data_IF_197563655979
#
_entry.id   IF_197563655979
#
_cell.length_a   1.000
_cell.length_b   1.000
_cell.length_c   1.000
_cell.angle_alpha   90.00
_cell.angle_beta   90.00
_cell.angle_gamma   90.00
#
_symmetry.space_group_name_H-M   'P 1'
#
loop_
_entity.id
_entity.type
_entity.pdbx_description
1 polymer ?
#
# COMPACT_ATOMS: atom_id res chain seq x y z
N UNK A 1 22.15 46.07 5.41
CA UNK A 1 22.17 44.66 5.15
C UNK A 1 20.50 44.02 5.82
N UNK A 2 19.67 43.47 5.01
CA UNK A 2 18.10 43.30 5.88
C UNK A 2 18.24 42.03 6.61
N UNK A 3 18.14 42.45 8.22
CA UNK A 3 18.23 41.17 9.11
C UNK A 3 17.13 40.21 8.16
N UNK A 4 17.17 39.22 7.72
CA UNK A 4 16.00 38.53 8.03
C UNK A 4 15.50 37.98 9.01
N UNK A 5 14.15 38.50 9.05
CA UNK A 5 13.79 38.25 10.79
C UNK A 5 14.17 36.61 10.84
N UNK A 6 14.68 36.39 12.33
CA UNK A 6 14.81 35.02 12.62
C UNK A 6 14.20 33.83 12.51
N UNK A 7 12.59 34.31 12.44
CA UNK A 7 11.24 33.55 11.78
C UNK A 7 11.72 33.09 10.65
N UNK A 8 12.01 33.91 9.62
CA UNK A 8 12.59 33.35 7.99
C UNK A 8 13.34 32.66 8.29
N UNK A 9 14.60 32.39 8.62
CA UNK A 9 15.87 31.75 9.02
C UNK A 9 15.45 30.60 9.12
N UNK A 10 14.45 30.05 10.83
CA UNK A 10 14.17 29.37 11.07
C UNK A 10 13.54 28.01 10.47
N UNK A 11 12.39 28.96 9.26
CA UNK A 11 11.03 28.11 8.38
C UNK A 11 12.35 27.65 7.43
N UNK A 12 13.01 28.54 6.72
CA UNK A 12 14.08 27.79 5.77
C UNK A 12 15.01 27.01 6.17
N UNK A 13 15.36 26.83 7.15
CA UNK A 13 16.11 25.55 7.48
C UNK A 13 15.32 24.51 7.81
N UNK A 14 14.08 24.60 8.24
CA UNK A 14 13.00 23.53 8.75
C UNK A 14 12.99 22.70 8.06
N UNK A 15 12.26 23.57 6.29
CA UNK A 15 12.50 22.90 5.64
C UNK A 15 13.47 22.49 4.50
N UNK A 16 14.28 22.96 4.76
CA UNK A 16 15.67 22.69 4.79
C UNK A 16 15.92 21.04 4.73
N UNK A 17 15.98 20.67 6.20
CA UNK A 17 16.28 20.11 6.72
C UNK A 17 15.19 18.67 6.53
N UNK A 18 14.06 18.97 6.86
CA UNK A 18 12.77 18.02 6.30
C UNK A 18 12.41 17.91 4.87
N UNK A 19 12.79 18.21 4.15
CA UNK A 19 12.89 17.82 2.36
C UNK A 19 14.47 16.92 2.13
N UNK A 20 15.27 17.81 3.08
CA UNK A 20 16.40 17.23 2.52
C UNK A 20 16.62 15.55 3.68
N UNK A 21 15.80 15.50 4.45
CA UNK A 21 15.19 14.04 5.05
C UNK A 21 15.01 12.99 4.32
N UNK A 22 13.93 13.68 4.01
CA UNK A 22 12.92 12.82 3.21
C UNK A 22 13.45 12.26 1.96
N UNK A 23 14.67 13.32 1.14
CA UNK A 23 15.21 12.72 -0.43
C UNK A 23 16.29 11.83 0.34
N UNK A 24 17.10 12.06 1.10
CA UNK A 24 17.79 11.45 1.50
C UNK A 24 17.25 9.55 2.04
N UNK A 25 15.99 9.53 2.35
CA UNK A 25 15.79 8.52 2.71
C UNK A 25 15.34 7.26 1.16
N UNK A 26 15.57 7.98 0.19
CA UNK A 26 15.44 7.29 -1.47
C UNK A 26 16.56 6.51 -1.65
N UNK A 27 17.87 6.91 -1.88
CA UNK A 27 18.90 6.85 -1.71
C UNK A 27 19.56 5.29 -0.87
N UNK A 28 19.30 6.05 0.60
CA UNK A 28 19.49 5.10 1.72
C UNK A 28 18.77 3.72 1.71
N UNK A 29 17.48 3.62 0.70
CA UNK A 29 16.59 2.59 0.92
C UNK A 29 15.57 2.66 2.17
N UNK A 30 15.88 3.44 2.80
CA UNK A 30 14.87 3.57 4.00
C UNK A 30 13.73 3.46 3.77
N UNK A 31 12.54 3.99 3.21
CA UNK A 31 11.37 4.77 2.24
C UNK A 31 10.63 3.33 3.35
N UNK A 32 10.90 1.82 3.35
CA UNK A 32 9.99 1.02 3.82
C UNK A 32 10.18 1.09 5.43
N UNK A 33 11.40 1.49 5.73
CA UNK A 33 11.65 1.54 7.43
C UNK A 33 10.93 2.80 8.09
N UNK A 34 10.58 3.97 7.21
CA UNK A 34 9.80 5.01 7.02
C UNK A 34 8.52 4.70 7.34
N UNK A 35 8.07 4.80 6.26
CA UNK A 35 6.34 3.48 6.04
C UNK A 35 5.67 3.12 7.20
N UNK A 36 6.80 2.00 7.52
CA UNK A 36 7.02 0.95 8.52
C UNK A 36 6.37 1.59 10.18
N UNK A 37 7.48 2.72 10.31
CA UNK A 37 7.40 3.38 12.04
C UNK A 37 6.49 4.30 11.73
N UNK A 38 6.14 5.16 10.67
CA UNK A 38 4.99 5.69 10.58
C UNK A 38 3.07 4.90 10.91
N UNK A 39 3.59 3.80 10.26
CA UNK A 39 2.37 3.17 10.22
C UNK A 39 1.98 2.26 11.80
N UNK A 40 2.99 2.06 12.20
CA UNK A 40 3.01 1.45 13.72
C UNK A 40 3.10 2.98 14.78
N UNK A 41 3.17 3.77 14.89
CA UNK A 41 2.99 5.21 15.46
C UNK A 41 1.66 5.36 15.14
N UNK A 42 1.04 5.33 13.83
CA UNK A 42 -0.64 6.08 13.80
C UNK A 42 -1.60 4.83 14.31
N UNK A 43 -1.02 3.42 13.66
CA UNK A 43 -2.07 2.56 14.36
C UNK A 43 -1.87 2.48 16.30
N UNK A 44 -1.10 2.87 16.76
CA UNK A 44 -0.92 2.93 18.37
C UNK A 44 -1.54 3.81 18.69
N UNK A 45 -1.34 5.25 18.15
CA UNK A 45 -2.29 6.51 18.48
C UNK A 45 -3.98 6.16 17.88
N UNK A 46 -4.25 5.58 17.24
CA UNK A 46 -5.45 5.47 16.76
C UNK A 46 -6.02 4.34 17.76
N UNK A 47 -5.17 3.36 18.28
CA UNK A 47 -5.84 2.26 19.28
C UNK A 47 -5.75 2.96 20.20
N UNK A 48 -5.28 3.48 21.02
CA UNK A 48 -5.02 4.04 21.90
C UNK A 48 -5.91 4.77 22.75
N UNK A 49 -6.76 5.95 22.23
CA UNK A 49 -8.20 6.31 22.53
C UNK A 49 -9.37 5.63 22.72
N UNK A 50 -9.44 4.67 22.02
CA UNK A 50 -10.28 3.48 22.05
C UNK A 50 -10.02 2.70 23.60
N UNK A 51 -9.07 2.53 23.88
CA UNK A 51 -8.14 1.29 24.77
C UNK A 51 -8.13 2.47 26.60
N UNK A 52 -8.17 3.68 26.40
CA UNK A 52 -8.23 4.44 26.82
C UNK A 52 -9.74 4.53 27.99
N UNK A 53 -11.04 4.01 27.06
CA UNK A 53 -11.93 4.25 27.51
C UNK A 53 -12.20 2.82 28.46
N UNK A 54 -11.54 1.93 28.13
CA UNK A 54 -11.48 0.64 29.16
C UNK A 54 -10.95 0.88 30.19
N UNK A 55 -9.04 1.32 30.49
CA UNK A 55 -8.06 1.41 30.85
C UNK A 55 -7.84 2.81 31.05
N UNK A 56 -7.09 2.81 32.42
CA UNK A 56 -6.08 4.64 32.79
C UNK A 56 -5.05 4.50 31.67
N UNK A 57 -5.13 6.23 31.63
CA UNK A 57 -4.34 5.93 30.05
C UNK A 57 -3.02 6.01 29.91
N UNK A 58 -1.88 5.53 30.80
CA UNK A 58 -0.63 5.06 30.80
C UNK A 58 -0.49 3.50 30.63
N UNK A 59 -1.58 2.19 31.11
CA UNK A 59 -1.50 1.47 30.34
C UNK A 59 -2.00 0.79 29.46
N UNK A 60 -3.33 1.98 29.00
CA UNK A 60 -3.99 1.66 27.30
C UNK A 60 -2.76 2.03 26.32
N UNK A 61 -1.58 2.63 26.57
CA UNK A 61 -0.41 2.85 25.59
C UNK A 61 0.49 1.52 25.37
N UNK A 62 0.62 0.89 26.12
CA UNK A 62 1.57 -0.03 26.73
C UNK A 62 1.06 -0.82 25.57
N UNK A 63 -0.37 -1.58 26.27
CA UNK A 63 -1.56 -2.69 26.04
C UNK A 63 -1.78 -2.05 24.24
N UNK A 64 -1.62 -0.87 24.10
CA UNK A 64 -2.04 -0.85 22.45
C UNK A 64 -0.41 -1.07 22.01
N UNK A 65 0.77 -0.80 21.92
CA UNK A 65 1.80 -1.16 21.97
C UNK A 65 2.01 -3.53 22.01
N UNK A 66 2.07 -3.80 23.31
CA UNK A 66 2.08 -5.09 22.90
C UNK A 66 0.63 -5.62 22.25
N UNK A 67 -0.25 -5.16 21.93
CA UNK A 67 -0.93 -5.83 21.17
C UNK A 67 -1.10 -6.02 19.98
N UNK A 68 0.17 -4.49 19.17
CA UNK A 68 -0.13 -4.25 17.97
C UNK A 68 1.34 -5.01 17.57
N UNK A 69 2.08 -5.18 18.42
CA UNK A 69 3.41 -6.32 18.59
C UNK A 69 3.27 -7.59 18.24
N UNK A 70 2.38 -7.87 19.08
CA UNK A 70 1.93 -9.35 19.14
C UNK A 70 1.03 -10.00 17.85
N UNK A 71 0.05 -8.69 17.25
CA UNK A 71 -0.73 -9.18 16.05
C UNK A 71 0.35 -8.66 14.94
N UNK A 72 1.23 -8.43 15.01
CA UNK A 72 2.58 -7.90 13.67
C UNK A 72 3.29 -9.42 13.63
N UNK A 73 3.87 -9.50 14.81
CA UNK A 73 4.81 -10.65 14.63
C UNK A 73 4.15 -12.04 14.65
N UNK A 74 3.01 -12.21 15.16
CA UNK A 74 2.06 -13.76 14.78
C UNK A 74 1.68 -13.56 13.22
N UNK A 75 1.10 -12.54 12.72
CA UNK A 75 1.13 -12.20 11.25
C UNK A 75 2.27 -13.21 10.24
N UNK A 76 3.43 -12.37 10.53
CA UNK A 76 4.52 -12.73 10.39
C UNK A 76 5.06 -14.18 10.47
N UNK A 77 5.09 -14.43 11.47
CA UNK A 77 5.35 -15.69 12.18
C UNK A 77 4.20 -17.10 11.05
N UNK A 78 3.45 -16.61 10.90
CA UNK A 78 2.25 -17.34 10.43
C UNK A 78 2.78 -17.62 8.60
N UNK A 79 3.13 -16.23 8.06
CA UNK A 79 3.71 -16.01 6.79
C UNK A 79 4.59 -16.96 6.52
N UNK A 80 5.55 -16.91 7.19
CA UNK A 80 7.05 -17.35 7.08
C UNK A 80 6.92 -18.97 7.43
N UNK A 81 6.20 -19.57 8.49
CA UNK A 81 5.85 -20.73 8.55
C UNK A 81 4.94 -21.49 7.19
N UNK A 82 3.99 -20.20 6.66
CA UNK A 82 3.25 -20.85 5.68
C UNK A 82 3.99 -21.16 4.26
N UNK A 83 4.86 -20.53 4.34
CA UNK A 83 6.08 -20.37 2.96
C UNK A 83 7.08 -21.48 3.21
N UNK A 84 7.11 -21.69 4.65
CA UNK A 84 8.15 -23.15 4.50
C UNK A 84 7.34 -24.27 4.47
N UNK A 85 6.30 -24.31 4.93
CA UNK A 85 5.24 -25.49 4.94
C UNK A 85 4.52 -25.59 3.46
N UNK A 86 4.70 -25.09 2.56
CA UNK A 86 4.39 -24.78 1.11
C UNK A 86 5.84 -25.46 0.40
N UNK A 87 6.82 -24.56 0.70
CA UNK A 87 8.02 -25.20 0.08
C UNK A 87 8.72 -27.43 0.65
N UNK A 88 8.18 -27.28 1.68
CA UNK A 88 8.23 -28.62 2.22
C UNK A 88 7.50 -29.40 1.80
N UNK A 89 5.92 -29.04 1.53
CA UNK A 89 5.06 -29.87 1.08
C UNK A 89 5.48 -30.30 -0.82
N UNK A 90 5.69 -29.48 -1.43
CA UNK A 90 6.05 -29.07 -2.50
C UNK A 90 7.69 -30.14 -2.74
N UNK A 91 8.04 -29.73 -1.76
CA UNK A 91 9.58 -31.25 -1.56
C UNK A 91 9.63 -32.63 -1.20
N UNK A 92 8.25 -32.88 -0.69
CA UNK A 92 7.32 -33.82 -0.52
C UNK A 92 6.72 -34.65 -1.15
N UNK A 93 6.22 -34.19 -1.95
CA UNK A 93 4.98 -34.31 -3.28
C UNK A 93 5.15 -33.34 -4.60
N UNK A 94 6.74 -33.51 -5.31
CA UNK A 94 6.78 -32.92 -6.27
C UNK A 94 5.83 -32.70 -7.55
N UNK A 95 4.59 -32.72 -7.50
CA UNK A 95 3.75 -33.10 -8.19
C UNK A 95 2.61 -32.43 -8.08
N UNK A 96 1.82 -32.47 -7.19
CA UNK A 96 0.30 -31.83 -7.11
C UNK A 96 0.06 -30.56 -7.56
N UNK A 97 0.53 -29.90 -6.86
CA UNK A 97 0.18 -28.32 -7.66
C UNK A 97 0.47 -27.70 -8.94
N UNK A 98 1.41 -28.44 -9.53
CA UNK A 98 1.51 -28.72 -11.08
C UNK A 98 0.88 -29.32 -11.91
N UNK A 99 0.29 -30.61 -11.48
CA UNK A 99 -0.49 -31.37 -12.01
C UNK A 99 -1.87 -30.47 -12.00
N UNK A 100 -2.28 -30.11 -10.92
CA UNK A 100 -3.89 -29.04 -10.85
C UNK A 100 -3.43 -28.51 -11.66
N UNK A 101 -2.47 -28.02 -11.99
CA UNK A 101 -2.35 -26.81 -12.83
C UNK A 101 -2.12 -26.95 -14.15
N UNK A 102 -1.86 -28.13 -14.52
CA UNK A 102 -1.83 -29.00 -15.73
C UNK A 102 -2.81 -29.38 -16.04
N UNK A 103 -3.81 -29.56 -14.92
CA UNK A 103 -4.94 -29.89 -15.64
C UNK A 103 -6.00 -29.16 -15.85
N UNK A 104 -5.74 -27.95 -15.57
CA UNK A 104 -6.71 -26.73 -15.57
C UNK A 104 -5.94 -26.02 -17.14
N UNK A 105 -4.61 -25.68 -17.59
CA UNK A 105 -4.59 -25.79 -19.05
C UNK A 105 -4.84 -26.41 -19.90
N UNK A 106 -5.16 -28.10 -19.47
CA UNK A 106 -5.55 -28.76 -21.07
C UNK A 106 -6.82 -28.35 -20.68
N UNK A 107 -8.12 -28.12 -19.89
CA UNK A 107 -9.51 -27.98 -20.02
C UNK A 107 -9.18 -26.61 -20.53
N UNK A 108 -8.22 -25.46 -20.40
CA UNK A 108 -8.45 -24.12 -21.33
C UNK A 108 -7.91 -24.58 -22.59
N UNK A 109 -6.71 -25.72 -22.69
CA UNK A 109 -6.46 -25.98 -24.24
C UNK A 109 -7.82 -26.69 -25.21
N UNK A 110 -8.80 -27.01 -24.32
CA UNK A 110 -10.28 -28.04 -25.92
C UNK A 110 -10.83 -26.79 -25.74
N UNK A 111 -10.53 -25.88 -25.17
CA UNK A 111 -11.58 -24.32 -25.84
C UNK A 111 -10.56 -23.59 -26.50
N UNK A 112 -9.44 -23.75 -27.07
CA UNK A 112 -8.32 -22.56 -27.46
C UNK A 112 -8.58 -22.68 -29.56
N UNK A 113 -8.40 -21.36 -29.67
CA UNK A 113 -8.97 -22.02 -31.19
C UNK A 113 -7.04 -22.40 -31.74
N UNK A 114 -7.08 -23.45 -32.85
CA UNK A 114 -5.79 -23.50 -33.30
C UNK A 114 -4.87 -23.10 -32.99
N UNK A 115 -4.68 -21.95 -33.47
CA UNK A 115 -3.04 -20.98 -33.57
C UNK A 115 -2.19 -21.11 -32.39
N UNK A 116 -3.11 -21.12 -31.26
CA UNK A 116 -2.15 -21.46 -29.65
C UNK A 116 -1.42 -22.24 -29.97
N UNK A 117 -2.28 -23.22 -30.29
CA UNK A 117 -1.42 -24.83 -29.89
C UNK A 117 0.06 -24.57 -30.06
N UNK A 118 0.56 -23.92 -30.92
CA UNK A 118 2.05 -24.40 -31.36
C UNK A 118 2.99 -23.96 -30.29
N UNK A 119 2.48 -22.86 -29.18
CA UNK A 119 3.20 -22.29 -27.84
C UNK A 119 2.93 -22.80 -26.95
N UNK A 120 2.39 -23.71 -26.54
CA UNK A 120 2.06 -24.34 -25.33
C UNK A 120 2.46 -25.51 -25.08
N UNK A 121 3.97 -26.06 -24.09
CA UNK A 121 4.49 -27.09 -24.02
C UNK A 121 3.32 -28.05 -24.16
N UNK A 122 3.68 -29.22 -24.40
CA UNK A 122 2.61 -30.76 -24.66
C UNK A 122 2.21 -31.47 -23.38
N UNK A 123 3.37 -31.23 -22.65
CA UNK A 123 3.17 -31.95 -21.08
C UNK A 123 3.54 -31.33 -19.86
N UNK A 124 3.08 -31.68 -18.38
CA UNK A 124 3.73 -31.21 -17.38
C UNK A 124 4.87 -31.15 -17.25
N UNK A 125 5.27 -32.37 -17.93
CA UNK A 125 6.43 -32.90 -17.81
C UNK A 125 8.03 -31.68 -18.27
N UNK A 126 7.53 -31.28 -20.01
CA UNK A 126 8.01 -30.32 -20.38
C UNK A 126 8.23 -28.61 -19.71
N UNK A 127 7.20 -28.86 -18.73
CA UNK A 127 6.56 -27.12 -18.63
C UNK A 127 7.18 -27.47 -17.37
N UNK A 128 7.90 -28.49 -16.28
CA UNK A 128 8.72 -28.31 -15.43
C UNK A 128 10.42 -28.40 -15.93
N UNK A 129 10.56 -29.38 -17.04
CA UNK A 129 12.13 -29.02 -17.40
C UNK A 129 12.63 -27.21 -18.03
N UNK A 130 11.11 -27.02 -18.89
CA UNK A 130 11.48 -25.70 -19.01
C UNK A 130 11.42 -24.38 -17.66
N UNK A 131 10.59 -24.39 -16.74
CA UNK A 131 10.67 -23.95 -15.65
C UNK A 131 12.35 -23.94 -14.78
N UNK A 132 12.42 -25.02 -14.43
CA UNK A 132 13.38 -25.78 -14.11
C UNK A 132 14.89 -25.35 -14.86
N UNK A 133 14.76 -25.12 -15.96
CA UNK A 133 16.05 -24.92 -16.82
C UNK A 133 15.92 -23.05 -16.97
N UNK A 134 14.98 -22.58 -16.72
CA UNK A 134 14.53 -20.54 -16.79
C UNK A 134 15.25 -20.42 -15.10
N UNK A 135 15.20 -21.43 -14.07
CA UNK A 135 14.94 -20.83 -12.86
C UNK A 135 16.62 -21.05 -12.68
N UNK A 136 17.19 -22.38 -13.05
CA UNK A 136 18.89 -22.40 -13.13
C UNK A 136 19.24 -21.33 -13.79
N UNK A 137 18.93 -20.86 -14.60
CA UNK A 137 19.97 -19.48 -15.79
C UNK A 137 19.66 -18.21 -14.94
N UNK A 138 18.55 -18.24 -13.91
CA UNK A 138 18.38 -16.81 -13.21
C UNK A 138 18.32 -16.50 -11.87
N UNK A 139 19.07 -18.34 -11.09
CA UNK A 139 19.47 -18.55 -10.00
C UNK A 139 20.26 -17.27 -9.63
N UNK A 140 21.27 -17.07 -9.86
CA UNK A 140 22.36 -16.15 -9.76
C UNK A 140 21.47 -14.29 -9.07
N UNK A 141 20.60 -14.38 -10.46
CA UNK A 141 19.84 -12.84 -10.31
C UNK A 141 18.56 -13.21 -9.21
N UNK A 142 17.80 -14.32 -9.29
CA UNK A 142 17.05 -14.24 -7.58
C UNK A 142 17.74 -14.52 -6.86
N UNK A 143 19.52 -15.15 -6.32
CA UNK A 143 19.65 -14.90 -5.02
C UNK A 143 19.94 -12.95 -4.67
N UNK A 144 20.76 -12.35 -5.55
CA UNK A 144 20.69 -10.87 -5.56
C UNK A 144 19.46 -10.48 -5.35
N UNK A 145 17.95 -10.79 -6.06
CA UNK A 145 16.99 -10.41 -5.49
C UNK A 145 16.16 -10.87 -3.67
N UNK A 146 16.89 -11.95 -3.43
CA UNK A 146 16.66 -12.66 -2.47
C UNK A 146 17.25 -11.53 -1.59
N UNK A 147 18.43 -11.59 -1.27
CA UNK A 147 19.44 -10.91 -0.44
C UNK A 147 19.05 -9.19 -0.42
N UNK A 148 18.54 -8.19 -1.15
CA UNK A 148 18.04 -7.13 -1.07
C UNK A 148 16.25 -7.74 -0.70
N UNK A 149 15.75 -8.54 -0.50
CA UNK A 149 14.71 -8.43 -0.17
C UNK A 149 14.48 -8.76 1.05
N UNK A 150 15.84 -9.80 1.48
CA UNK A 150 16.13 -10.03 3.22
C UNK A 150 16.66 -8.29 3.80
N UNK A 151 17.39 -7.73 2.63
CA UNK A 151 17.25 -6.12 3.52
C UNK A 151 16.74 -5.35 3.29
N UNK A 152 15.76 -5.20 2.70
CA UNK A 152 14.24 -4.41 2.56
C UNK A 152 13.33 -4.96 3.74
N UNK A 153 13.21 -6.35 4.38
CA UNK A 153 12.55 -7.27 5.27
C UNK A 153 13.21 -6.60 6.91
N UNK A 154 14.42 -6.52 6.99
CA UNK A 154 15.09 -6.10 8.25
C UNK A 154 15.13 -4.49 8.75
N UNK A 155 15.00 -3.74 7.08
CA UNK A 155 14.93 -2.42 7.38
C UNK A 155 13.52 -1.84 7.72
N UNK A 156 12.70 -3.09 7.20
CA UNK A 156 11.45 -2.68 7.44
C UNK A 156 11.09 -2.71 9.26
N UNK A 157 11.07 -4.15 9.80
CA UNK A 157 11.27 -4.72 11.29
C UNK A 157 12.31 -3.21 11.59
N UNK A 158 13.49 -2.82 11.41
CA UNK A 158 13.50 -1.90 12.32
C UNK A 158 12.86 -0.63 12.36
N UNK A 159 12.26 -0.27 11.29
CA UNK A 159 11.48 1.23 11.29
C UNK A 159 10.07 0.85 12.23
N UNK A 160 9.10 -0.71 12.09
CA UNK A 160 8.29 -1.02 12.88
C UNK A 160 8.68 -0.34 14.78
N UNK A 161 10.01 -1.61 14.81
CA UNK A 161 10.04 -0.81 16.16
C UNK A 161 10.52 0.52 16.66
N UNK A 162 11.15 1.28 15.92
CA UNK A 162 11.41 2.77 16.10
C UNK A 162 9.84 3.06 16.41
N UNK A 163 9.25 3.07 15.04
CA UNK A 163 7.72 3.83 15.57
C UNK A 163 7.18 2.79 16.50
N UNK A 164 7.08 2.02 17.62
CA UNK A 164 6.80 1.71 18.17
C UNK A 164 6.95 2.29 19.41
N UNK A 165 8.60 2.28 19.67
CA UNK A 165 9.38 3.54 20.52
C UNK A 165 9.16 4.79 20.55
N UNK A 166 8.75 5.22 19.48
CA UNK A 166 8.16 6.73 19.43
C UNK A 166 7.31 7.00 19.87
N UNK A 167 5.61 5.96 19.38
CA UNK A 167 4.77 5.55 20.39
C UNK A 167 4.69 6.21 21.93
N UNK A 168 5.20 5.26 22.54
CA UNK A 168 5.49 5.13 23.75
C UNK A 168 5.98 6.32 24.42
N UNK A 169 7.21 7.35 23.73
CA UNK A 169 7.61 8.20 24.38
C UNK A 169 6.33 9.50 24.63
N UNK A 170 6.43 10.22 25.74
CA UNK A 170 5.61 11.28 25.94
C UNK A 170 6.42 12.81 25.02
N UNK A 171 5.64 13.15 24.11
CA UNK A 171 5.51 13.88 23.17
C UNK A 171 5.93 14.75 24.69
N UNK A 172 7.18 16.19 24.73
CA UNK A 172 7.23 17.14 25.37
C UNK A 172 6.15 17.93 25.11
N UNK A 173 6.04 18.99 26.36
CA UNK A 173 4.74 19.99 26.28
C UNK A 173 5.41 21.52 25.04
N UNK A 174 5.01 21.67 24.42
CA UNK A 174 5.03 22.52 23.37
C UNK A 174 5.37 24.23 23.88
N UNK A 175 5.22 24.21 24.81
CA UNK A 175 5.76 24.99 25.66
C UNK A 175 7.59 25.14 26.29
N UNK A 176 7.69 24.15 25.73
CA UNK A 176 9.48 24.27 26.66
C UNK A 176 10.30 24.20 25.19
N UNK A 177 9.65 23.77 24.37
CA UNK A 177 10.59 23.44 22.99
C UNK A 177 11.11 24.48 22.76
N UNK A 178 12.59 24.72 21.98
CA UNK A 178 13.05 25.38 21.37
C UNK A 178 12.69 26.02 20.21
N UNK A 179 12.88 27.29 19.65
CA UNK A 179 12.15 27.43 18.12
C UNK A 179 12.12 27.04 16.58
N UNK A 180 13.66 26.06 17.11
CA UNK A 180 13.94 25.71 15.92
C UNK A 180 13.47 24.21 15.71
N UNK A 181 13.20 23.68 16.87
CA UNK A 181 12.92 21.85 17.45
C UNK A 181 11.18 22.52 16.78
N UNK A 182 10.50 23.56 17.25
CA UNK A 182 9.16 23.21 17.35
C UNK A 182 8.46 23.43 15.90
N UNK A 183 9.68 24.61 14.95
CA UNK A 183 8.90 24.53 13.35
C UNK A 183 9.71 22.85 12.77
N UNK A 184 10.24 21.88 13.33
CA UNK A 184 10.76 20.83 12.55
C UNK A 184 9.39 19.58 13.32
N UNK A 185 8.67 20.04 14.18
CA UNK A 185 7.78 19.38 14.69
C UNK A 185 6.65 19.39 14.26
N UNK A 186 5.88 20.51 13.87
CA UNK A 186 5.16 21.09 12.68
C UNK A 186 5.18 20.23 11.49
N UNK A 187 6.10 20.19 11.02
CA UNK A 187 6.77 19.45 10.02
C UNK A 187 6.32 18.30 9.38
N UNK A 188 6.75 17.38 10.48
CA UNK A 188 6.61 15.97 10.41
C UNK A 188 5.36 15.90 11.52
N UNK A 189 4.17 16.70 11.86
CA UNK A 189 3.29 16.28 12.39
C UNK A 189 2.13 16.49 10.95
N UNK A 190 2.52 17.40 9.99
CA UNK A 190 1.86 17.54 8.87
C UNK A 190 2.42 16.30 7.91
N UNK A 191 3.82 15.78 7.78
CA UNK A 191 3.85 14.25 7.07
C UNK A 191 3.15 13.15 7.52
N UNK A 192 2.88 13.24 8.94
CA UNK A 192 2.21 12.10 9.94
C UNK A 192 0.72 12.19 9.17
N UNK A 193 0.05 13.19 9.45
CA UNK A 193 -1.34 13.82 8.43
C UNK A 193 -0.94 13.33 7.43
N UNK A 194 -1.01 13.83 6.48
CA UNK A 194 -0.53 13.47 5.47
C UNK A 194 -0.59 11.86 5.08
N UNK A 195 0.51 11.00 6.24
CA UNK A 195 0.39 9.48 5.89
C UNK A 195 -1.12 9.16 6.57
N UNK A 196 -1.27 9.43 7.44
CA UNK A 196 -2.30 9.08 7.80
C UNK A 196 -3.77 9.27 7.10
N UNK A 197 -3.84 10.22 6.47
CA UNK A 197 -5.57 10.20 5.22
C UNK A 197 -4.88 9.53 4.22
N UNK A 198 -3.72 8.78 3.58
CA UNK A 198 -3.09 8.29 2.87
C UNK A 198 -3.91 6.52 3.22
N UNK A 199 -3.54 6.19 3.97
CA UNK A 199 -3.67 5.07 4.91
C UNK A 199 -5.01 4.71 5.37
N UNK A 200 -6.01 5.85 5.83
CA UNK A 200 -7.27 5.61 5.81
C UNK A 200 -8.30 5.93 4.84
N UNK A 201 -7.64 6.40 3.71
CA UNK A 201 -8.37 6.47 2.30
C UNK A 201 -7.97 4.78 1.60
N UNK A 202 -6.85 4.13 1.83
CA UNK A 202 -6.54 3.26 1.16
C UNK A 202 -7.49 1.89 2.05
N UNK A 203 -7.72 2.08 3.35
CA UNK A 203 -8.55 1.47 4.40
C UNK A 203 -9.66 1.13 3.60
N UNK A 204 -10.52 2.13 3.02
CA UNK A 204 -11.90 2.36 2.32
C UNK A 204 -12.02 1.99 1.15
N UNK A 205 -10.90 2.21 -0.06
CA UNK A 205 -10.61 1.61 -1.66
C UNK A 205 -10.38 0.34 -1.22
N UNK A 206 -9.53 -0.42 -0.21
CA UNK A 206 -9.34 -2.02 -0.32
C UNK A 206 -10.70 -2.56 -0.08
N UNK A 207 -11.46 -1.95 1.44
CA UNK A 207 -12.98 -3.02 1.41
C UNK A 207 -14.00 -2.35 0.27
N UNK A 208 -13.56 -1.62 -0.35
CA UNK A 208 -14.44 -1.44 -1.75
C UNK A 208 -14.49 -2.29 -2.40
N UNK A 209 -12.87 -2.57 -3.29
CA UNK A 209 -12.76 -3.74 -3.72
C UNK A 209 -12.85 -4.58 -3.34
N UNK A 210 -12.50 -5.56 -2.05
CA UNK A 210 -13.10 -6.45 -1.96
C UNK A 210 -14.32 -6.68 -2.06
N UNK A 211 -15.52 -5.68 -1.30
CA UNK A 211 -16.76 -6.11 -1.40
C UNK A 211 -17.22 -5.98 -2.62
N UNK A 212 -16.84 -5.51 -3.98
CA UNK A 212 -17.08 -5.92 -5.27
C UNK A 212 -16.77 -7.28 -5.48
N UNK A 213 -15.16 -7.36 -5.67
CA UNK A 213 -14.39 -8.88 -5.65
C UNK A 213 -15.65 -9.77 -4.97
N UNK A 214 -16.31 -9.44 -4.04
CA UNK A 214 -17.00 -10.62 -3.05
C UNK A 214 -18.32 -10.73 -3.87
N UNK A 215 -18.89 -9.46 -4.85
CA UNK A 215 -20.61 -9.77 -4.91
C UNK A 215 -19.83 -10.52 -6.43
N UNK A 216 -18.66 -10.08 -7.06
CA UNK A 216 -19.14 -10.94 -7.90
C UNK A 216 -18.13 -12.54 -7.78
N UNK A 217 -17.46 -12.86 -6.89
CA UNK A 217 -17.41 -14.49 -6.88
C UNK A 217 -18.24 -15.10 -6.20
N UNK A 218 -19.25 -14.22 -5.49
CA UNK A 218 -19.87 -14.84 -4.62
C UNK A 218 -21.31 -14.91 -4.81
N UNK A 219 -22.01 -13.99 -6.01
CA UNK A 219 -23.10 -13.59 -6.48
C UNK A 219 -23.06 -13.57 -7.98
N UNK A 220 -22.52 -13.55 -8.98
CA UNK A 220 -22.66 -13.13 -10.30
C UNK A 220 -21.77 -14.68 -10.84
N UNK A 221 -21.21 -15.08 -10.65
CA UNK A 221 -20.72 -16.11 -10.32
C UNK A 221 -21.51 -17.69 -10.41
N UNK A 222 -21.77 -17.37 -9.03
CA UNK A 222 -22.90 -18.66 -8.73
C UNK A 222 -24.33 -18.50 -9.62
N UNK A 223 -24.43 -17.49 -10.01
CA UNK A 223 -25.86 -16.80 -10.66
C UNK A 223 -25.65 -17.68 -12.52
N UNK A 224 -24.45 -17.77 -12.48
CA UNK A 224 -23.94 -18.19 -13.91
C UNK A 224 -23.83 -19.66 -13.55
N UNK A 225 -24.07 -20.53 -12.48
CA UNK A 225 -23.95 -21.91 -12.27
C UNK A 225 -21.83 -22.10 -11.71
N UNK A 226 -21.80 -20.86 -11.98
CA UNK A 226 -20.02 -21.86 -11.81
C UNK A 226 -19.90 -21.30 -10.15
N UNK A 227 -19.41 -22.41 -9.53
CA UNK A 227 -18.85 -22.39 -8.01
C UNK A 227 -17.25 -22.34 -7.54
N UNK A 228 -17.10 -21.78 -7.32
CA UNK A 228 -15.41 -21.17 -6.93
C UNK A 228 -15.27 -21.96 -5.65
N UNK A 229 -14.12 -23.05 -5.54
CA UNK A 229 -13.57 -23.83 -4.55
C UNK A 229 -12.76 -22.13 -4.14
N UNK A 230 -13.13 -21.99 -2.61
CA UNK A 230 -12.02 -21.33 -1.90
C UNK A 230 -12.44 -19.71 -1.90
N UNK A 231 -13.79 -19.08 -2.52
CA UNK A 231 -13.97 -17.87 -2.62
C UNK A 231 -14.23 -17.24 -1.32
N UNK A 232 -14.11 -17.90 -0.08
CA UNK A 232 -13.89 -16.96 0.88
C UNK A 232 -12.35 -16.75 1.18
N UNK A 233 -11.97 -17.85 0.99
CA UNK A 233 -10.08 -17.34 1.47
C UNK A 233 -9.42 -16.22 -0.01
N UNK A 234 -10.53 -16.50 -0.99
CA UNK A 234 -9.82 -15.20 -1.80
C UNK A 234 -10.30 -13.90 -1.63
N UNK A 235 -11.40 -13.98 -1.07
CA UNK A 235 -12.11 -12.76 -0.65
C UNK A 235 -11.16 -12.05 0.35
N UNK A 236 -10.96 -12.50 1.52
CA UNK A 236 -10.11 -12.42 2.28
C UNK A 236 -8.18 -12.02 1.85
N UNK A 237 -7.81 -13.08 1.23
CA UNK A 237 -6.63 -12.54 0.67
C UNK A 237 -6.44 -11.40 -0.59
N UNK A 238 -7.64 -10.99 -1.16
CA UNK A 238 -8.03 -9.69 -1.83
C UNK A 238 -8.36 -8.45 -0.93
N UNK A 239 -8.66 -8.64 -0.12
CA UNK A 239 -8.54 -7.74 1.26
C UNK A 239 -7.46 -7.34 1.71
N UNK A 240 -6.46 -8.37 2.18
CA UNK A 240 -5.08 -8.28 2.90
C UNK A 240 -4.08 -7.82 1.84
N UNK A 241 -4.12 -8.73 0.75
CA UNK A 241 -3.35 -7.96 -0.78
C UNK A 241 -4.03 -6.61 -1.11
N UNK A 242 -4.96 -5.87 -0.72
CA UNK A 242 -5.34 -4.91 -1.26
C UNK A 242 -4.97 -3.14 -0.05
N UNK A 243 -4.85 -4.33 0.63
CA UNK A 243 -3.76 -3.26 1.76
C UNK A 243 -2.62 -2.41 1.59
N UNK A 244 -1.75 -3.44 0.82
CA UNK A 244 -0.09 -3.10 0.32
C UNK A 244 -0.76 -1.84 -1.02
N UNK A 245 -0.40 -1.11 -0.95
CA UNK A 245 -0.87 0.18 -2.11
C UNK A 245 -0.51 -0.38 -3.29
N UNK A 246 -0.91 -0.01 -4.44
CA UNK A 246 -0.65 -0.53 -5.58
C UNK A 246 0.08 -2.25 -5.94
N UNK A 247 0.73 -2.42 -5.44
CA UNK A 247 0.98 -4.03 -5.55
C UNK A 247 0.18 -4.49 -5.06
N UNK A 248 -0.15 -4.75 -4.05
CA UNK A 248 -1.48 -5.30 -3.72
C UNK A 248 -2.46 -5.51 -4.36
N UNK A 249 -3.17 -4.56 -5.03
CA UNK A 249 -4.25 -4.59 -5.98
C UNK A 249 -4.07 -5.04 -7.32
N UNK A 250 -2.38 -5.06 -7.74
CA UNK A 250 -1.93 -5.98 -8.99
C UNK A 250 -2.04 -7.33 -8.99
N UNK A 251 -0.92 -7.46 -7.57
CA UNK A 251 -1.32 -8.69 -7.02
C UNK A 251 -2.77 -9.58 -7.11
N UNK A 252 -3.58 -8.81 -6.34
CA UNK A 252 -5.09 -9.37 -6.27
C UNK A 252 -5.58 -9.75 -7.43
N UNK A 253 -5.71 -8.60 -8.18
CA UNK A 253 -6.49 -8.84 -9.93
C UNK A 253 -5.59 -9.87 -10.34
N UNK A 254 -3.95 -10.07 -11.01
CA UNK A 254 -3.60 -10.89 -11.47
C UNK A 254 -4.26 -12.57 -10.27
N UNK A 255 -4.39 -12.61 -9.25
CA UNK A 255 -4.76 -14.21 -8.96
C UNK A 255 -5.96 -14.16 -8.77
N UNK A 256 -6.86 -13.08 -9.07
CA UNK A 256 -8.12 -13.91 -9.86
C UNK A 256 -8.34 -13.47 -10.74
N UNK A 257 -7.61 -13.33 -11.77
CA UNK A 257 -7.62 -13.73 -13.48
C UNK A 257 -6.98 -15.03 -13.37
N UNK A 258 -5.96 -15.33 -12.72
CA UNK A 258 -5.08 -16.68 -12.70
C UNK A 258 -6.51 -17.89 -12.30
N UNK A 259 -7.25 -17.89 -10.97
CA UNK A 259 -7.88 -18.20 -10.69
C UNK A 259 -9.01 -18.54 -11.98
N UNK A 260 -9.53 -17.62 -12.30
CA UNK A 260 -10.73 -17.28 -13.43
C UNK A 260 -10.54 -18.13 -14.55
N UNK A 261 -9.12 -17.99 -15.13
CA UNK A 261 -8.69 -18.58 -15.96
C UNK A 261 -8.61 -20.11 -16.27
N UNK A 262 -8.35 -20.72 -14.62
CA UNK A 262 -8.28 -21.86 -13.87
C UNK A 262 -9.75 -22.68 -14.50
N UNK A 263 -10.46 -21.62 -14.61
CA UNK A 263 -11.99 -22.35 -14.69
C UNK A 263 -12.57 -22.67 -16.35
N UNK A 264 -12.44 -21.12 -16.79
CA UNK A 264 -12.36 -20.87 -18.45
C UNK A 264 -12.07 -19.91 -18.89
N UNK A 265 -12.06 -19.66 -20.16
CA UNK A 265 -11.42 -18.58 -20.58
C UNK A 265 -12.03 -17.69 -20.70
N UNK A 266 -13.97 -17.93 -20.43
CA UNK A 266 -14.87 -17.31 -20.66
C UNK A 266 -14.97 -16.53 -19.60
N UNK A 267 -14.78 -17.18 -18.55
CA UNK A 267 -14.95 -16.62 -17.08
C UNK A 267 -13.39 -15.58 -16.73
N UNK A 268 -12.17 -16.03 -17.52
CA UNK A 268 -11.40 -15.43 -17.16
C UNK A 268 -11.75 -13.88 -17.89
N UNK A 269 -12.48 -13.78 -19.01
CA UNK A 269 -12.58 -12.75 -19.90
C UNK A 269 -13.62 -11.79 -19.11
N UNK A 270 -14.79 -12.24 -18.95
CA UNK A 270 -15.56 -12.11 -17.74
C UNK A 270 -15.48 -11.51 -16.43
N UNK A 271 -14.54 -11.91 -15.87
CA UNK A 271 -13.20 -11.62 -14.58
C UNK A 271 -12.50 -10.30 -15.09
N UNK A 272 -11.57 -10.47 -16.04
CA UNK A 272 -10.96 -9.78 -16.30
C UNK A 272 -11.74 -7.69 -16.75
N UNK A 273 -12.73 -7.90 -17.57
CA UNK A 273 -13.70 -7.36 -18.20
C UNK A 273 -14.55 -6.51 -17.05
N UNK A 274 -14.79 -6.89 -15.77
CA UNK A 274 -15.46 -6.80 -14.56
C UNK A 274 -14.75 -5.90 -13.39
N UNK A 275 -13.17 -6.53 -13.35
CA UNK A 275 -11.75 -5.68 -12.83
C UNK A 275 -11.34 -4.77 -13.60
N UNK A 276 -11.41 -4.39 -14.47
CA UNK A 276 -11.55 -2.95 -15.24
C UNK A 276 -12.18 -1.79 -14.83
N UNK A 277 -13.48 -2.81 -15.12
CA UNK A 277 -14.97 -2.07 -14.22
C UNK A 277 -14.95 -1.04 -13.27
N UNK A 278 -14.92 -2.21 -12.19
CA UNK A 278 -14.55 -1.70 -10.82
C UNK A 278 -13.38 -0.90 -10.84
N UNK A 279 -12.04 -1.24 -11.31
CA UNK A 279 -10.82 -0.51 -11.10
C UNK A 279 -11.33 1.22 -11.65
N UNK A 280 -12.07 1.42 -12.52
CA UNK A 280 -12.21 2.35 -12.99
C UNK A 280 -13.24 3.29 -11.82
N UNK A 281 -14.20 2.42 -11.43
CA UNK A 281 -15.15 3.08 -10.59
C UNK A 281 -14.39 2.95 -9.62
N UNK A 282 -13.77 2.44 -9.02
CA UNK A 282 -12.33 3.03 -7.85
C UNK A 282 -11.78 3.81 -7.90
N UNK A 283 -11.74 4.26 -9.08
CA UNK A 283 -10.80 5.57 -9.83
C UNK A 283 -11.73 6.74 -8.83
N UNK A 284 -13.08 6.45 -9.59
CA UNK A 284 -14.44 7.82 -9.53
C UNK A 284 -14.67 7.76 -8.10
N UNK A 285 -14.63 6.88 -7.40
CA UNK A 285 -14.77 7.20 -5.89
C UNK A 285 -13.91 7.39 -5.13
N UNK A 286 -12.57 6.96 -5.29
CA UNK A 286 -11.22 7.68 -4.47
C UNK A 286 -11.29 9.06 -5.10
N UNK A 287 -11.30 9.71 -6.06
CA UNK A 287 -11.62 11.22 -6.24
C UNK A 287 -12.69 11.79 -5.28
N UNK A 288 -14.07 11.43 -4.50
CA UNK A 288 -14.80 11.63 -4.26
C UNK A 288 -14.44 11.92 -2.72
N UNK A 289 -14.04 10.35 -2.31
CA UNK A 289 -13.69 9.91 -0.83
C UNK A 289 -12.25 11.05 -0.33
N UNK A 290 -11.53 11.38 -1.47
CA UNK A 290 -10.48 12.19 -0.60
C UNK A 290 -10.78 13.62 -1.27
N UNK A 291 -11.38 14.15 -1.76
CA UNK A 291 -11.97 15.42 -2.34
C UNK A 291 -12.76 15.80 -1.27
N UNK A 292 -13.76 15.24 -0.31
CA UNK A 292 -14.88 15.60 0.17
C UNK A 292 -14.15 15.51 2.00
N UNK A 293 -12.85 15.25 2.31
CA UNK A 293 -12.44 15.82 3.27
C UNK A 293 -11.77 17.01 3.55
N UNK A 294 -11.57 17.59 2.90
CA UNK A 294 -10.75 19.20 2.98
C UNK A 294 -12.16 19.56 4.14
N UNK A 295 -10.79 19.54 5.27
CA UNK A 295 -11.59 20.50 6.08
C UNK A 295 -11.74 22.09 5.93
N UNK A 296 -12.36 22.50 6.43
CA UNK A 296 -12.75 23.92 6.45
C UNK A 296 -11.16 25.23 6.57
N UNK A 297 -10.65 24.86 6.13
CA UNK A 297 -9.34 25.49 6.60
C UNK A 297 -10.18 26.89 5.63
N UNK A 298 -9.90 28.01 6.61
CA UNK A 298 -9.98 29.39 5.91
C UNK A 298 -8.90 29.77 5.55
N UNK A 299 -8.69 30.17 4.25
CA UNK A 299 -7.67 30.75 3.61
C UNK A 299 -6.58 29.52 2.91
N UNK A 300 -7.23 29.37 1.16
CA UNK A 300 -6.44 29.58 0.33
C UNK A 300 -5.46 28.63 -0.25
N UNK A 301 -6.14 27.53 -1.05
CA UNK A 301 -6.17 27.25 -2.77
C UNK A 301 -6.43 26.22 -3.11
N UNK A 302 -7.70 25.93 -3.81
CA UNK A 302 -8.13 24.91 -4.92
C UNK A 302 -7.35 24.33 -5.91
N UNK A 303 -6.54 23.17 -5.66
CA UNK A 303 -6.29 22.62 -6.43
C UNK A 303 -6.90 21.89 -7.68
N UNK A 304 -8.80 22.54 -7.27
CA UNK A 304 -9.74 21.95 -8.29
C UNK A 304 -9.10 23.49 -9.66
N UNK A 305 -8.65 24.83 -9.38
CA UNK A 305 -7.94 25.50 -10.20
C UNK A 305 -7.69 25.52 -11.32
N UNK A 306 -6.50 24.31 -11.01
CA UNK A 306 -5.28 24.05 -11.83
C UNK A 306 -5.17 23.57 -12.69
N UNK A 307 -5.87 22.24 -12.76
CA UNK A 307 -6.36 21.30 -13.87
C UNK A 307 -7.39 21.76 -15.14
N UNK A 308 -8.49 22.85 -14.94
CA UNK A 308 -9.18 23.47 -15.50
C UNK A 308 -9.78 24.64 -16.43
N UNK A 309 -8.30 25.38 -16.48
CA UNK A 309 -8.04 26.20 -17.34
C UNK A 309 -7.17 26.32 -18.63
N UNK A 310 -7.35 27.11 -19.65
CA UNK A 310 -7.09 26.87 -20.90
C UNK A 310 -5.69 28.24 -20.61
N UNK A 311 -4.71 27.77 -21.36
CA UNK A 311 -3.24 28.36 -20.38
C UNK A 311 -3.08 29.59 -21.16
N UNK A 312 -3.83 30.35 -21.49
CA UNK A 312 -3.56 31.97 -21.45
C UNK A 312 -3.75 32.33 -20.42
N UNK A 313 -4.19 32.02 -19.22
CA UNK A 313 -4.26 33.06 -18.00
C UNK A 313 -3.17 33.07 -16.93
N UNK A 314 -2.39 32.25 -17.26
CA UNK A 314 -0.92 31.93 -16.50
C UNK A 314 -0.21 33.27 -16.43
N UNK A 315 -0.11 34.16 -17.85
CA UNK A 315 0.94 35.30 -17.47
C UNK A 315 0.62 36.13 -16.95
N UNK A 316 -0.57 36.61 -16.40
CA UNK A 316 -0.82 37.73 -15.19
C UNK A 316 -0.66 37.53 -13.70
N UNK A 317 -0.61 36.36 -13.53
CA UNK A 317 -0.61 36.42 -11.72
C UNK A 317 0.79 36.27 -11.20
N UNK A 318 1.77 36.59 -11.90
CA UNK A 318 3.53 36.34 -11.60
C UNK A 318 3.82 38.15 -11.91
N UNK A 319 3.03 38.60 -12.22
CA UNK A 319 3.40 40.48 -12.40
C UNK A 319 2.34 41.22 -10.81
N UNK A 320 1.24 40.84 -10.47
CA UNK A 320 0.89 41.35 -9.55
C UNK A 320 0.48 41.26 -8.03
N UNK A 321 1.55 40.00 -7.51
CA UNK A 321 1.48 39.67 -6.26
C UNK A 321 3.11 40.03 -5.79
N UNK A 322 3.86 41.06 -5.92
CA UNK A 322 4.80 41.38 -5.59
C UNK A 322 4.59 42.93 -4.78
N UNK A 323 3.70 43.70 -4.78
CA UNK A 323 3.35 45.15 -4.78
C UNK A 323 2.56 45.24 -4.09
N UNK A 324 1.44 44.43 -3.35
CA UNK A 324 0.05 45.12 -2.37
C UNK A 324 0.37 43.93 -1.28
N UNK A 325 1.48 44.49 -0.45
CA UNK A 325 1.57 44.11 1.48
C UNK A 325 1.97 45.13 2.13
N UNK A 326 2.10 46.20 1.66
CA UNK A 326 2.23 47.40 2.53
C UNK A 326 1.01 48.19 2.75
N UNK A 327 0.12 47.80 3.92
CA UNK A 327 -0.75 49.32 4.07
C UNK A 327 -1.76 48.16 4.43
N UNK A 328 -1.95 47.98 5.97
CA UNK A 328 -2.94 47.95 7.23
C UNK A 328 -1.99 47.64 8.10
N UNK A 329 -0.43 48.81 8.79
CA UNK A 329 -1.12 48.98 10.36
C UNK A 329 -0.79 50.01 10.28
N UNK A 330 -1.94 50.84 10.53
CA UNK A 330 -1.60 52.40 11.22
C UNK A 330 -2.74 52.58 12.37
#
# INVERSE_FOLDING_TARGET
MPTFSQRHVLLLASYIIIFGGLLLVLPLKLLPSLLAGLLVYELVNMLTPQLQRLIEGRRARWLAVALLGTLIVSVLALIFAGAISFLLHEAENPGASLDKFMGVVDRARGQLPPFLDAYLPASAAEFRVAIGQWLSKHLSELQLVGKDAAHMFVTLLIGMVLGAIIALQRVPDLTKRKPLAAALFDRLHLLVQAFRNIVFAQIKIAALNTAFTAIFLAVVLPLCGIHLPLTKTLIVLTFLLGLLPVIGNLMSNTLITIVALSLSIWVAVAALGYLIVIHKVEYFLNARIVGGRSVPSRGNCCWRCWCSKPHSACRGWWRGRFIMRISRVS
#
